data_IF_862896443124
#
_entry.id   IF_862896443124
#
_cell.length_a   1.000
_cell.length_b   1.000
_cell.length_c   1.000
_cell.angle_alpha   90.00
_cell.angle_beta   90.00
_cell.angle_gamma   90.00
#
_symmetry.space_group_name_H-M   'P 1'
#
loop_
_entity.id
_entity.type
_entity.pdbx_description
1 polymer ?
#
# COMPACT_ATOMS: atom_id res chain seq x y z
N UNK A 1 20.22 18.01 -15.41
CA UNK A 1 19.95 19.46 -14.07
C UNK A 1 18.02 19.65 -14.31
N UNK A 2 18.04 20.25 -15.43
CA UNK A 2 16.58 20.42 -16.02
C UNK A 2 15.90 19.33 -15.90
N UNK A 3 15.96 18.58 -16.15
CA UNK A 3 14.96 17.47 -16.67
C UNK A 3 14.42 17.21 -14.93
N UNK A 4 15.89 17.11 -14.23
CA UNK A 4 15.27 16.73 -12.59
C UNK A 4 14.78 17.60 -12.01
N UNK A 5 14.82 18.65 -12.17
CA UNK A 5 14.13 20.29 -11.41
C UNK A 5 12.11 20.01 -12.08
N UNK A 6 12.15 19.37 -13.55
CA UNK A 6 10.91 19.60 -13.95
C UNK A 6 10.73 18.28 -12.65
N UNK A 7 10.86 17.27 -12.79
CA UNK A 7 10.42 15.93 -11.65
C UNK A 7 10.25 16.74 -10.37
N UNK A 8 10.78 17.60 -10.03
CA UNK A 8 10.43 18.09 -8.36
C UNK A 8 9.34 18.93 -8.29
N UNK A 9 8.68 19.49 -9.78
CA UNK A 9 7.59 20.02 -9.81
C UNK A 9 6.23 19.35 -9.17
N UNK A 10 5.60 19.58 -8.05
CA UNK A 10 4.32 19.17 -7.61
C UNK A 10 4.30 19.02 -6.19
N UNK A 11 3.27 19.19 -5.44
CA UNK A 11 2.82 19.20 -3.99
C UNK A 11 3.36 17.97 -3.40
N UNK A 12 2.90 16.17 -3.81
CA UNK A 12 3.43 14.93 -3.21
C UNK A 12 5.48 15.40 -3.27
N UNK A 13 5.94 16.20 -4.33
CA UNK A 13 7.48 16.15 -4.15
C UNK A 13 8.02 16.75 -3.30
N UNK A 14 6.87 17.60 -3.15
CA UNK A 14 7.39 18.78 -1.73
C UNK A 14 7.55 17.74 -0.28
N UNK A 15 6.25 17.34 -0.04
CA UNK A 15 5.79 15.87 1.01
C UNK A 15 7.00 15.05 1.05
N UNK A 16 7.73 14.57 0.10
CA UNK A 16 8.49 13.89 -0.12
C UNK A 16 10.01 14.43 0.11
N UNK A 17 10.14 15.49 -0.14
CA UNK A 17 11.48 16.35 0.39
C UNK A 17 11.60 16.16 1.72
N UNK A 18 10.43 17.16 2.65
CA UNK A 18 10.32 17.37 3.67
C UNK A 18 10.34 16.67 4.84
N UNK A 19 9.72 15.29 4.27
CA UNK A 19 9.63 14.27 5.73
C UNK A 19 10.97 13.76 5.72
N UNK A 20 11.15 13.43 7.35
CA UNK A 20 12.51 12.12 7.44
C UNK A 20 12.07 11.14 6.25
N UNK A 21 11.31 10.46 6.52
CA UNK A 21 11.03 9.35 5.84
C UNK A 21 9.92 9.42 5.32
N UNK A 22 9.57 8.80 4.04
CA UNK A 22 8.33 8.41 2.92
C UNK A 22 8.23 7.16 3.02
N UNK A 23 6.34 7.01 3.08
CA UNK A 23 5.91 5.59 2.47
C UNK A 23 4.99 5.82 1.68
N UNK A 24 5.57 5.31 0.12
CA UNK A 24 4.82 5.67 -0.75
C UNK A 24 4.01 4.70 -1.20
N UNK A 25 2.38 5.01 -1.36
CA UNK A 25 1.28 3.76 -1.48
C UNK A 25 0.84 4.39 -2.72
N UNK A 26 -0.22 3.71 -3.81
CA UNK A 26 -0.59 3.51 -5.05
C UNK A 26 -1.61 4.95 -4.63
N UNK A 27 -2.69 4.56 -3.42
CA UNK A 27 -4.43 4.92 -4.05
C UNK A 27 -4.01 5.78 -2.64
N UNK A 28 -5.66 6.24 -2.18
CA UNK A 28 -5.92 7.35 -0.57
C UNK A 28 -6.31 5.99 -0.15
N UNK A 29 -7.44 5.07 -0.45
CA UNK A 29 -7.31 3.76 0.46
C UNK A 29 -6.21 2.95 0.67
N UNK A 30 -5.07 2.82 0.33
CA UNK A 30 -3.31 2.42 0.61
C UNK A 30 -3.02 3.39 1.64
N UNK A 31 -3.18 4.52 1.40
CA UNK A 31 -2.42 5.90 2.67
C UNK A 31 -3.26 5.76 4.10
N UNK A 32 -4.37 5.21 3.58
CA UNK A 32 -5.46 5.02 5.17
C UNK A 32 -5.38 3.64 5.76
N UNK A 33 -5.17 2.93 4.63
CA UNK A 33 -4.62 1.52 5.63
C UNK A 33 -3.30 1.73 6.40
N UNK A 34 -1.90 2.12 5.35
CA UNK A 34 -0.68 2.20 6.35
C UNK A 34 -0.83 3.04 7.45
N UNK A 35 -1.37 4.54 7.29
CA UNK A 35 -1.42 4.92 8.70
C UNK A 35 -2.12 4.44 9.69
N UNK A 36 -3.11 3.41 9.18
CA UNK A 36 -3.79 2.95 10.09
C UNK A 36 -3.17 1.74 11.05
N UNK A 37 -2.53 0.84 10.05
CA UNK A 37 -1.57 -0.35 10.39
C UNK A 37 -0.97 0.48 11.26
N UNK A 38 0.09 1.65 11.10
CA UNK A 38 0.84 2.71 11.70
C UNK A 38 0.46 2.61 13.05
N UNK A 39 -0.43 3.71 13.46
CA UNK A 39 -0.97 3.35 14.45
C UNK A 39 -1.75 2.51 15.38
N UNK A 40 -1.91 1.24 15.27
CA UNK A 40 -2.27 0.40 15.91
C UNK A 40 -1.08 -0.32 16.44
N UNK A 41 -0.01 -0.46 15.72
CA UNK A 41 1.58 -0.53 15.58
C UNK A 41 1.94 -0.01 16.80
N UNK A 42 1.96 1.38 17.19
CA UNK A 42 2.57 2.61 17.33
C UNK A 42 1.93 3.41 18.55
N UNK A 43 0.64 3.55 18.21
CA UNK A 43 -0.17 4.02 19.08
C UNK A 43 -0.20 5.15 18.65
N UNK A 44 0.86 6.14 17.83
CA UNK A 44 0.64 6.92 17.68
C UNK A 44 0.79 7.55 15.35
N UNK A 45 -0.04 8.26 15.08
CA UNK A 45 0.43 8.36 13.39
C UNK A 45 1.12 8.42 12.91
N UNK A 46 1.90 8.52 11.77
CA UNK A 46 3.14 8.24 11.24
C UNK A 46 3.52 10.09 10.83
N UNK A 47 2.89 10.82 10.79
CA UNK A 47 3.49 11.87 10.82
C UNK A 47 3.80 12.19 12.02
N UNK A 48 3.21 11.89 12.91
CA UNK A 48 3.98 12.45 14.68
C UNK A 48 5.58 11.73 14.71
N UNK A 49 6.16 11.25 13.74
CA UNK A 49 7.09 10.75 13.88
C UNK A 49 8.02 11.02 12.58
N UNK A 50 7.56 12.21 11.93
CA UNK A 50 8.26 12.57 10.89
C UNK A 50 8.13 11.74 9.60
N UNK A 51 7.46 10.56 9.41
CA UNK A 51 6.86 9.93 8.73
C UNK A 51 5.72 10.41 7.56
N UNK A 52 5.77 10.17 6.20
CA UNK A 52 4.76 11.07 5.53
C UNK A 52 4.45 10.00 4.55
N UNK A 53 2.82 9.55 4.80
CA UNK A 53 2.67 8.01 3.86
C UNK A 53 1.89 9.12 2.45
N UNK A 54 2.54 8.82 1.18
CA UNK A 54 2.17 9.48 0.13
C UNK A 54 1.74 8.79 -1.33
N UNK A 55 0.63 8.99 -1.28
CA UNK A 55 -0.10 8.23 -2.48
C UNK A 55 0.72 9.40 -3.95
N UNK A 56 1.00 7.96 -4.38
CA UNK A 56 1.50 8.78 -5.96
C UNK A 56 1.39 7.86 -7.10
N UNK A 57 0.09 7.58 -6.83
CA UNK A 57 -0.49 6.75 -8.38
C UNK A 57 0.37 5.53 -9.11
N UNK A 58 0.78 5.52 -10.01
CA UNK A 58 1.66 4.87 -10.82
C UNK A 58 3.06 5.33 -10.76
N UNK A 59 3.36 6.42 -10.47
CA UNK A 59 4.41 7.23 -10.79
C UNK A 59 5.57 6.87 -9.57
N UNK A 60 5.49 5.77 -8.90
CA UNK A 60 6.76 5.65 -8.18
C UNK A 60 8.51 6.06 -8.60
N UNK A 61 8.63 5.00 -9.99
CA UNK A 61 9.61 5.22 -10.01
C UNK A 61 10.03 6.63 -10.33
N UNK A 62 9.60 7.64 -10.32
CA UNK A 62 9.84 8.61 -10.76
C UNK A 62 10.45 9.53 -9.38
N UNK A 63 9.75 8.91 -8.42
CA UNK A 63 9.97 9.37 -6.56
C UNK A 63 11.31 8.45 -6.18
N UNK A 64 11.00 7.67 -6.77
CA UNK A 64 12.34 6.52 -6.10
C UNK A 64 13.45 6.95 -6.74
N UNK A 65 13.63 7.39 -7.65
CA UNK A 65 14.70 8.28 -8.50
C UNK A 65 15.14 9.78 -7.78
N UNK A 66 13.95 10.72 -7.17
CA UNK A 66 14.20 11.50 -6.39
C UNK A 66 14.99 11.26 -4.87
N UNK A 67 14.25 10.13 -4.43
CA UNK A 67 15.01 9.84 -3.29
C UNK A 67 16.04 9.46 -3.29
N UNK A 68 16.47 8.54 -4.09
CA UNK A 68 18.21 8.13 -4.17
C UNK A 68 19.07 9.18 -4.52
N UNK A 69 18.79 10.32 -4.84
CA UNK A 69 19.25 11.23 -5.69
C UNK A 69 19.74 12.21 -4.04
N UNK A 70 18.51 12.16 -3.00
CA UNK A 70 18.71 12.67 -2.05
C UNK A 70 18.73 12.03 -0.63
N UNK A 71 19.10 11.19 -1.18
CA UNK A 71 19.44 9.83 0.24
C UNK A 71 18.40 10.04 0.93
N UNK A 72 16.91 10.01 0.33
CA UNK A 72 15.96 9.87 1.85
C UNK A 72 15.29 8.68 1.47
N UNK A 73 15.16 8.57 2.83
CA UNK A 73 14.69 7.09 3.14
C UNK A 73 13.28 7.13 2.87
N UNK A 74 12.91 5.90 1.74
CA UNK A 74 11.68 5.61 1.07
C UNK A 74 11.15 4.59 1.42
N UNK A 75 10.35 3.61 1.66
CA UNK A 75 9.52 2.43 1.38
C UNK A 75 8.26 2.47 1.03
N UNK A 76 8.32 1.37 -0.34
CA UNK A 76 7.30 1.61 -0.87
C UNK A 76 6.66 0.36 -0.79
N UNK A 77 5.12 0.66 -0.55
CA UNK A 77 4.10 -0.62 -0.48
C UNK A 77 3.47 -0.48 -2.13
N UNK A 78 3.33 -1.95 -2.45
CA UNK A 78 2.81 -2.22 -3.81
C UNK A 78 2.21 -3.13 -4.05
N UNK A 79 0.60 -3.62 -4.68
CA UNK A 79 0.25 -4.74 -5.34
C UNK A 79 1.24 -5.43 -5.77
N UNK A 80 1.20 -6.35 -5.62
CA UNK A 80 2.24 -7.91 -6.79
C UNK A 80 1.15 -7.71 -8.18
N UNK A 81 -0.49 -7.58 -7.63
CA UNK A 81 -1.21 -7.61 -9.10
C UNK A 81 -1.12 -9.31 -9.63
N UNK A 82 -0.69 -8.92 -11.04
CA UNK A 82 -1.15 -10.19 -11.80
C UNK A 82 0.29 -10.92 -11.54
N UNK A 83 1.26 -10.76 -11.74
CA UNK A 83 3.05 -11.13 -11.84
C UNK A 83 3.59 -10.83 -10.79
N UNK A 84 4.22 -11.23 -10.20
CA UNK A 84 5.67 -11.41 -9.53
C UNK A 84 6.69 -10.77 -10.46
N UNK A 85 7.31 -11.63 -11.21
CA UNK A 85 7.94 -11.35 -12.44
C UNK A 85 8.17 -9.79 -13.34
N UNK A 86 6.91 -8.99 -13.19
CA UNK A 86 6.48 -8.16 -13.70
C UNK A 86 7.24 -6.97 -12.56
N UNK A 87 6.35 -7.63 -11.79
CA UNK A 87 6.83 -6.16 -10.39
C UNK A 87 8.13 -6.16 -10.08
N UNK A 88 8.69 -7.14 -10.12
CA UNK A 88 10.35 -7.56 -9.97
C UNK A 88 11.07 -6.70 -10.96
N UNK A 89 10.62 -7.09 -12.19
CA UNK A 89 11.15 -6.30 -13.19
C UNK A 89 10.99 -4.80 -12.99
N UNK A 90 9.56 -4.03 -12.95
CA UNK A 90 9.53 -2.81 -12.54
C UNK A 90 10.69 -2.36 -11.64
N UNK A 91 10.53 -2.76 -10.63
CA UNK A 91 11.83 -2.27 -9.82
C UNK A 91 13.13 -2.91 -9.68
N UNK A 92 13.85 -3.40 -10.14
CA UNK A 92 15.13 -4.62 -10.49
C UNK A 92 15.91 -3.03 -10.29
N UNK A 93 16.01 -2.15 -10.13
CA UNK A 93 16.99 -1.11 -9.77
C UNK A 93 16.98 -0.70 -8.53
N UNK A 94 16.18 -1.46 -7.80
CA UNK A 94 16.14 -1.13 -6.07
C UNK A 94 15.93 -2.51 -5.37
N UNK A 95 15.55 -3.36 -5.59
CA UNK A 95 15.72 -5.31 -5.24
C UNK A 95 16.85 -6.08 -5.52
N UNK A 96 16.78 -7.20 -4.87
CA UNK A 96 18.06 -8.14 -5.10
C UNK A 96 19.37 -7.72 -4.78
N UNK A 97 20.08 -7.47 -5.41
CA UNK A 97 21.96 -7.07 -5.64
C UNK A 97 21.68 -5.85 -5.92
N UNK A 98 20.70 -5.14 -6.70
CA UNK A 98 20.92 -3.42 -6.47
C UNK A 98 20.40 -2.71 -5.43
N UNK A 99 19.92 -3.11 -4.23
CA UNK A 99 19.05 -2.94 -3.37
C UNK A 99 19.69 -1.58 -3.09
N UNK A 100 19.31 -0.61 -2.63
CA UNK A 100 19.71 0.68 -1.69
C UNK A 100 19.70 0.80 -0.46
N UNK A 101 20.31 1.31 0.47
CA UNK A 101 20.32 1.26 1.78
C UNK A 101 18.81 2.09 2.09
N UNK A 102 18.93 3.02 1.51
CA UNK A 102 17.70 3.99 1.95
C UNK A 102 16.54 3.79 0.98
N UNK A 103 16.05 2.45 0.26
CA UNK A 103 15.00 2.36 -0.31
C UNK A 103 14.53 1.17 0.31
N UNK A 104 13.01 0.55 0.39
CA UNK A 104 13.13 -0.41 0.31
C UNK A 104 11.63 -0.62 -0.21
N UNK A 105 11.24 -2.20 -0.95
CA UNK A 105 10.21 -2.46 -1.74
C UNK A 105 9.63 -3.37 -1.33
N UNK A 106 7.91 -2.88 -0.67
CA UNK A 106 7.25 -3.77 0.19
C UNK A 106 6.09 -4.64 -0.90
N UNK A 107 6.30 -5.82 -0.84
CA UNK A 107 5.17 -6.39 -1.50
C UNK A 107 4.87 -7.90 -1.34
N UNK A 108 3.44 -8.60 -1.20
CA UNK A 108 3.89 -10.18 -0.77
C UNK A 108 4.38 -10.72 -1.86
N UNK A 109 5.28 -11.56 -1.84
CA UNK A 109 5.94 -12.67 -2.63
C UNK A 109 5.09 -13.65 -3.30
N UNK A 110 4.01 -14.00 -2.34
CA UNK A 110 2.73 -14.75 -2.03
C UNK A 110 1.90 -14.71 -3.06
N UNK A 111 2.01 -15.56 -4.43
CA UNK A 111 1.01 -14.93 -5.39
C UNK A 111 -1.06 -16.19 -4.88
N UNK A 112 -1.77 -15.37 -5.10
CA UNK A 112 -2.78 -15.78 -4.24
C UNK A 112 -3.63 -16.30 -5.57
N UNK A 113 -4.73 -17.56 -5.92
CA UNK A 113 -5.19 -17.84 -6.96
C UNK A 113 -6.82 -17.82 -6.21
N UNK A 114 -7.88 -17.86 -7.16
CA UNK A 114 -9.16 -18.41 -6.82
C UNK A 114 -9.96 -18.26 -8.75
N UNK A 115 -11.06 -18.82 -7.80
CA UNK A 115 -11.75 -18.83 -9.20
C UNK A 115 -12.99 -17.59 -9.47
N UNK A 116 -13.00 -16.82 -8.58
CA UNK A 116 -13.74 -15.92 -8.65
C UNK A 116 -13.79 -14.76 -9.70
N UNK A 117 -15.20 -14.49 -10.00
CA UNK A 117 -15.20 -13.21 -11.40
C UNK A 117 -15.86 -12.49 -10.85
N UNK A 118 -15.66 -10.84 -11.33
CA UNK A 118 -16.78 -9.80 -11.46
C UNK A 118 -17.06 -9.25 -12.44
N UNK A 119 -18.64 -9.45 -12.96
CA UNK A 119 -18.63 -9.50 -14.52
C UNK A 119 -18.05 -10.11 -15.71
N UNK A 120 -17.50 -11.11 -15.21
CA UNK A 120 -16.94 -12.12 -16.49
C UNK A 120 -15.37 -11.99 -16.56
N UNK A 121 -14.94 -11.04 -15.66
CA UNK A 121 -13.32 -11.08 -15.38
C UNK A 121 -12.82 -11.60 -14.51
N UNK A 122 -11.94 -12.32 -14.61
CA UNK A 122 -10.74 -12.80 -13.12
C UNK A 122 -10.70 -11.89 -12.01
N UNK A 123 -10.87 -12.05 -10.99
CA UNK A 123 -10.54 -11.62 -9.65
C UNK A 123 -8.90 -11.45 -9.49
N UNK A 124 -8.26 -10.14 -9.19
CA UNK A 124 -7.12 -10.10 -8.59
C UNK A 124 -7.21 -10.08 -7.35
N UNK A 125 -6.54 -11.52 -6.61
CA UNK A 125 -5.96 -11.62 -4.88
C UNK A 125 -5.01 -11.18 -5.04
N UNK A 126 -4.06 -10.09 -5.57
CA UNK A 126 -2.94 -9.91 -5.12
C UNK A 126 -2.98 -8.68 -5.03
N UNK A 127 -4.17 -7.77 -4.58
CA UNK A 127 -4.14 -6.41 -4.35
C UNK A 127 -4.42 -6.69 -2.82
N UNK A 128 -4.18 -5.17 -2.10
CA UNK A 128 -4.47 -4.97 -1.08
C UNK A 128 -5.64 -5.65 -0.21
N UNK A 129 -6.96 -5.41 -1.08
CA UNK A 129 -8.38 -5.45 -0.04
C UNK A 129 -8.54 -7.79 -0.11
N UNK A 130 -8.03 -8.15 -1.02
CA UNK A 130 -7.82 -9.61 -0.82
C UNK A 130 -6.91 -9.84 0.08
N UNK A 131 -5.90 -9.42 0.19
CA UNK A 131 -4.87 -9.47 1.30
C UNK A 131 -5.35 -9.11 2.69
N UNK A 132 -6.12 -8.11 3.07
CA UNK A 132 -6.85 -7.43 4.80
C UNK A 132 -7.47 -8.77 4.58
N UNK A 133 -8.19 -9.51 3.81
CA UNK A 133 -9.42 -10.45 4.33
C UNK A 133 -9.06 -11.61 4.46
N UNK A 134 -7.71 -12.11 3.67
CA UNK A 134 -6.99 -13.51 3.80
C UNK A 134 -5.80 -13.30 5.57
N UNK A 135 -5.60 -11.45 5.95
CA UNK A 135 -5.17 -11.44 7.26
C UNK A 135 -6.01 -11.59 8.13
N UNK A 136 -7.52 -11.52 8.12
CA UNK A 136 -8.76 -11.04 8.95
C UNK A 136 -9.17 -12.31 8.90
N UNK A 137 -10.14 -12.11 9.19
CA UNK A 137 -11.90 -13.23 8.67
C UNK A 137 -12.81 -12.34 8.46
N UNK A 138 -13.81 -12.67 7.50
CA UNK A 138 -14.93 -12.26 6.72
C UNK A 138 -16.08 -11.78 7.67
N UNK A 139 -16.28 -12.43 9.54
CA UNK A 139 -17.36 -11.37 9.86
C UNK A 139 -16.64 -10.06 10.92
N UNK A 140 -15.17 -10.14 11.28
CA UNK A 140 -14.59 -9.13 11.60
C UNK A 140 -14.67 -7.57 10.64
N UNK A 141 -14.36 -7.90 9.48
CA UNK A 141 -14.51 -7.00 8.20
C UNK A 141 -15.89 -6.81 7.69
N UNK A 142 -16.69 -7.53 8.00
CA UNK A 142 -18.43 -7.16 7.94
C UNK A 142 -18.65 -6.44 8.94
N UNK A 143 -18.60 -7.01 10.53
CA UNK A 143 -18.81 -6.04 11.66
C UNK A 143 -18.09 -4.51 11.02
N UNK A 144 -16.62 -4.22 11.05
CA UNK A 144 -16.23 -2.89 10.23
C UNK A 144 -17.17 -1.90 9.84
N UNK A 145 -17.67 -2.87 8.39
CA UNK A 145 -18.46 -2.17 7.00
C UNK A 145 -19.72 -1.91 7.38
N UNK A 146 -20.21 -2.86 8.86
CA UNK A 146 -21.53 -2.75 8.79
C UNK A 146 -22.73 -3.56 7.66
N UNK A 147 -21.76 -4.41 7.46
CA UNK A 147 -22.57 -5.47 6.25
C UNK A 147 -22.54 -6.92 7.04
N UNK A 148 -23.35 -7.85 6.13
CA UNK A 148 -23.53 -8.89 6.23
C UNK A 148 -22.98 -10.35 4.94
N UNK A 149 -21.59 -10.15 4.42
CA UNK A 149 -21.69 -11.00 3.20
C UNK A 149 -21.51 -12.29 3.93
N UNK A 150 -21.95 -13.11 3.22
CA UNK A 150 -22.39 -14.57 3.40
C UNK A 150 -20.96 -15.11 2.78
N UNK A 151 -20.51 -14.70 1.85
CA UNK A 151 -19.33 -15.74 1.38
C UNK A 151 -17.67 -14.58 1.28
N UNK A 152 -16.92 -15.12 1.10
CA UNK A 152 -15.34 -14.22 0.59
C UNK A 152 -15.45 -13.57 -0.39
N UNK A 153 -16.40 -14.32 -1.20
CA UNK A 153 -16.67 -13.85 -2.96
C UNK A 153 -17.17 -12.45 -2.80
N UNK A 154 -18.68 -12.68 -2.29
CA UNK A 154 -19.55 -11.16 -1.48
C UNK A 154 -18.40 -10.14 -1.21
N UNK A 155 -17.67 -10.03 -0.35
CA UNK A 155 -17.40 -9.30 0.29
C UNK A 155 -16.12 -8.81 -0.20
N UNK A 156 -15.08 -9.68 -1.21
CA UNK A 156 -14.13 -9.35 -2.26
C UNK A 156 -14.98 -8.12 -3.31
N UNK A 157 -16.07 -8.58 -3.55
CA UNK A 157 -16.73 -7.83 -4.32
C UNK A 157 -17.13 -6.62 -3.93
N UNK A 158 -17.21 -6.30 -2.96
CA UNK A 158 -17.94 -5.21 -2.03
C UNK A 158 -16.46 -4.47 -1.66
N UNK A 159 -15.50 -5.09 -1.11
CA UNK A 159 -14.25 -4.28 -0.70
C UNK A 159 -13.75 -3.19 -2.31
N UNK A 160 -13.32 -4.34 -3.33
CA UNK A 160 -13.26 -4.00 -4.76
C UNK A 160 -14.03 -2.82 -5.02
N UNK A 161 -15.62 -2.62 -5.41
CA UNK A 161 -16.13 -1.68 -5.31
C UNK A 161 -16.04 -0.63 -4.20
N UNK A 162 -15.77 -0.42 -3.25
CA UNK A 162 -15.51 0.51 -2.04
C UNK A 162 -14.85 0.94 -1.47
N UNK A 163 -13.60 0.98 -2.50
CA UNK A 163 -12.11 0.83 -1.95
C UNK A 163 -11.69 1.78 -0.64
N UNK A 164 -12.32 2.89 -0.64
CA UNK A 164 -12.05 4.13 0.00
C UNK A 164 -12.86 4.10 1.00
N UNK A 165 -14.31 3.88 1.58
CA UNK A 165 -15.42 3.89 2.12
C UNK A 165 -14.97 2.39 3.12
N UNK A 166 -13.99 1.65 2.53
CA UNK A 166 -13.63 0.43 3.21
C UNK A 166 -12.70 1.29 4.28
N UNK A 167 -11.64 1.64 3.37
CA UNK A 167 -10.77 2.19 3.94
C UNK A 167 -10.38 2.92 4.91
N UNK A 168 -11.54 3.77 4.91
CA UNK A 168 -11.84 5.12 5.99
C UNK A 168 -12.71 4.28 7.29
N UNK A 169 -13.79 3.12 6.87
CA UNK A 169 -14.63 2.25 8.07
C UNK A 169 -13.40 1.51 8.57
N UNK A 170 -12.05 0.88 8.36
CA UNK A 170 -11.04 0.74 8.88
C UNK A 170 -10.13 1.56 9.83
N UNK A 171 -9.89 2.66 9.21
CA UNK A 171 -9.27 3.29 9.62
C UNK A 171 -9.85 4.57 11.60
N UNK A 172 -11.29 4.11 11.15
CA UNK A 172 -11.85 4.71 12.34
C UNK A 172 -12.64 3.69 13.02
N UNK A 173 -12.36 2.71 12.77
CA UNK A 173 -13.07 1.32 13.82
C UNK A 173 -11.73 1.53 14.88
N UNK A 174 -12.74 1.16 16.27
CA UNK A 174 -12.22 1.10 17.46
C UNK A 174 -11.64 -0.03 17.59
N UNK A 175 -11.79 -1.07 16.75
CA UNK A 175 -10.94 -2.24 16.92
C UNK A 175 -9.93 -2.51 16.29
N UNK A 176 -8.56 -3.10 16.12
CA UNK A 176 -7.48 -3.34 16.05
C UNK A 176 -7.86 -4.61 14.91
N UNK A 177 -7.02 -4.52 13.34
CA UNK A 177 -7.09 -5.52 12.42
C UNK A 177 -5.94 -6.04 12.40
N UNK A 178 -5.56 -7.30 11.60
CA UNK A 178 -4.39 -7.59 11.14
C UNK A 178 -4.01 -7.26 10.00
N UNK A 179 -2.71 -7.12 9.36
CA UNK A 179 -2.57 -5.76 8.26
C UNK A 179 -1.00 -6.99 7.90
N UNK A 180 -1.66 -7.50 6.09
CA UNK A 180 -0.52 -8.07 5.50
C UNK A 180 1.08 -7.58 5.98
N UNK A 181 1.78 -8.63 5.75
CA UNK A 181 3.26 -8.43 6.12
C UNK A 181 3.94 -7.56 5.45
N UNK A 182 3.74 -7.41 4.24
CA UNK A 182 4.45 -6.15 3.27
C UNK A 182 4.12 -4.75 3.60
N UNK A 183 2.69 -4.43 4.22
CA UNK A 183 2.49 -2.98 4.66
C UNK A 183 2.78 -2.92 6.27
N UNK A 184 3.02 -3.90 7.28
CA UNK A 184 4.16 -3.48 7.97
C UNK A 184 5.59 -3.75 7.84
N UNK A 185 5.99 -4.23 7.22
CA UNK A 185 7.77 -4.16 6.41
C UNK A 185 8.20 -2.37 5.91
N UNK A 186 6.90 -1.85 5.60
CA UNK A 186 7.42 -0.45 5.29
C UNK A 186 7.53 0.34 6.07
N UNK A 187 7.45 0.19 7.29
CA UNK A 187 7.50 1.15 8.37
C UNK A 187 8.28 0.28 9.93
N UNK A 188 8.62 -1.17 9.86
CA UNK A 188 9.54 -1.68 10.71
C UNK A 188 11.38 -1.49 10.08
#
# INVERSE_FOLDING_TARGET
TELFFKKLAGYDTLRLILCEKAILVEGDSDELIVQRAYYDHYGRLPIEDEIDVISVGTSFLRFLEIAERLEKPVSVVTDTDWSLDALEKKYQAYIGENKKDNINICYDSEMDEGDHEINGKAFNYNTLEPKLLKANNRTTLNNIFGTNHQSDNDLHTYMKGNKTDCALKIFNAEESINYPEYVKKSFE
#
